data_IF_137951685892
#
_entry.id   IF_137951685892
#
_cell.length_a   1.000
_cell.length_b   1.000
_cell.length_c   1.000
_cell.angle_alpha   90.00
_cell.angle_beta   90.00
_cell.angle_gamma   90.00
#
_symmetry.space_group_name_H-M   'P 1'
#
loop_
_entity.id
_entity.type
_entity.pdbx_description
1 polymer ?
#
# COMPACT_ATOMS: atom_id res chain seq x y z
N UNK A 1 102.49 3.48 -41.85
CA UNK A 1 101.51 2.99 -41.49
C UNK A 1 100.95 1.82 -41.93
N UNK A 2 101.13 0.74 -41.24
CA UNK A 2 100.32 -0.44 -41.82
C UNK A 2 99.21 -0.55 -41.79
N UNK A 3 98.50 -1.19 -43.34
CA UNK A 3 97.19 -1.47 -42.77
C UNK A 3 96.57 -2.54 -41.94
N UNK A 4 96.80 -2.80 -41.56
CA UNK A 4 96.60 -3.87 -39.84
C UNK A 4 95.91 -2.45 -38.94
N UNK A 5 97.25 -1.21 -38.79
CA UNK A 5 96.44 -0.22 -37.52
C UNK A 5 94.80 0.27 -38.57
N UNK A 6 94.71 0.35 -39.44
CA UNK A 6 93.82 1.24 -40.24
C UNK A 6 92.92 0.12 -40.20
N UNK A 7 92.81 -1.34 -40.16
CA UNK A 7 91.61 -2.11 -39.81
C UNK A 7 91.15 -2.70 -38.59
N UNK A 8 92.46 -2.43 -37.50
CA UNK A 8 92.22 -2.56 -36.25
C UNK A 8 91.05 -1.42 -35.41
N UNK A 9 91.56 -0.41 -35.98
CA UNK A 9 90.87 1.47 -36.23
C UNK A 9 88.80 1.51 -36.19
N UNK A 10 88.80 0.37 -37.34
CA UNK A 10 87.47 0.25 -37.74
C UNK A 10 86.87 -0.68 -36.86
N UNK A 11 87.22 -1.76 -36.97
CA UNK A 11 86.56 -2.61 -35.78
C UNK A 11 86.62 -2.58 -34.54
N UNK A 12 87.05 -1.84 -33.79
CA UNK A 12 86.90 -0.96 -32.32
C UNK A 12 86.06 0.55 -32.69
N UNK A 13 85.96 1.03 -33.87
CA UNK A 13 84.72 2.13 -33.35
C UNK A 13 83.46 1.44 -33.84
N UNK A 14 83.26 0.45 -35.00
CA UNK A 14 81.93 -0.45 -35.02
C UNK A 14 81.49 -1.63 -34.02
N UNK A 15 81.92 -1.72 -33.20
CA UNK A 15 81.66 -2.27 -32.13
C UNK A 15 81.04 -1.37 -31.13
N UNK A 16 82.02 -0.59 -30.68
CA UNK A 16 81.74 0.39 -29.53
C UNK A 16 79.91 1.19 -30.19
N UNK A 17 80.05 1.59 -31.12
CA UNK A 17 78.68 2.08 -31.64
C UNK A 17 77.57 0.92 -31.81
N UNK A 18 78.06 -0.09 -31.87
CA UNK A 18 76.74 -1.61 -31.62
C UNK A 18 76.33 -1.67 -30.15
N UNK A 19 77.05 -1.37 -29.24
CA UNK A 19 76.85 -1.45 -27.73
C UNK A 19 76.09 -0.65 -27.72
N UNK A 20 76.39 0.83 -27.84
CA UNK A 20 75.77 1.85 -27.56
C UNK A 20 74.34 1.82 -27.92
N UNK A 21 74.02 1.60 -29.61
CA UNK A 21 72.98 1.05 -30.02
C UNK A 21 72.08 -0.22 -29.39
N UNK A 22 72.69 -0.94 -28.92
CA UNK A 22 72.02 -2.29 -28.23
C UNK A 22 72.20 -1.63 -26.94
N UNK A 23 72.37 -0.83 -26.01
CA UNK A 23 72.31 0.00 -24.54
C UNK A 23 70.45 0.62 -25.04
N UNK A 24 70.92 1.69 -26.23
CA UNK A 24 69.73 2.45 -26.16
C UNK A 24 68.90 1.90 -26.54
N UNK A 25 68.67 0.74 -27.49
CA UNK A 25 67.43 -0.58 -27.61
C UNK A 25 66.75 -0.39 -26.18
N UNK A 26 67.36 -1.45 -25.36
CA UNK A 26 67.42 -1.71 -24.08
C UNK A 26 66.80 -0.61 -22.93
N UNK A 27 67.17 0.55 -23.29
CA UNK A 27 67.10 1.53 -22.45
C UNK A 27 65.48 1.81 -23.22
N UNK A 28 65.07 2.03 -24.58
CA UNK A 28 64.08 2.92 -24.96
C UNK A 28 63.28 1.65 -24.62
N UNK A 29 63.56 -0.24 -24.62
CA UNK A 29 62.46 -1.37 -24.48
C UNK A 29 61.91 -1.17 -23.01
N UNK A 30 62.89 -1.05 -22.10
CA UNK A 30 62.69 -0.75 -20.80
C UNK A 30 61.97 0.38 -20.48
N UNK A 31 62.00 1.65 -21.16
CA UNK A 31 60.81 2.78 -21.05
C UNK A 31 59.80 2.93 -21.30
N UNK A 32 59.63 2.17 -22.52
CA UNK A 32 58.14 1.74 -23.03
C UNK A 32 57.47 0.54 -22.44
N UNK A 33 58.35 -0.42 -21.87
CA UNK A 33 57.51 -1.28 -21.03
C UNK A 33 56.78 -0.80 -19.77
N UNK A 34 57.79 0.13 -18.69
CA UNK A 34 57.45 0.65 -18.23
C UNK A 34 56.11 1.81 -18.03
N UNK A 35 55.79 2.05 -18.92
CA UNK A 35 54.93 3.48 -19.41
C UNK A 35 53.44 2.51 -19.46
N UNK A 36 53.65 1.32 -20.22
CA UNK A 36 52.70 0.31 -20.74
C UNK A 36 52.41 -0.27 -19.66
N UNK A 37 53.20 -0.62 -18.90
CA UNK A 37 52.66 -1.41 -17.71
C UNK A 37 52.44 -0.56 -16.78
N UNK A 38 52.59 0.45 -16.43
CA UNK A 38 51.84 1.64 -15.69
C UNK A 38 50.68 1.90 -16.39
N UNK A 39 50.18 2.01 -17.24
CA UNK A 39 49.08 2.62 -18.09
C UNK A 39 48.09 1.28 -17.51
N UNK A 40 48.59 0.26 -18.00
CA UNK A 40 47.62 -1.01 -17.63
C UNK A 40 47.41 -0.81 -15.97
N UNK A 41 47.87 -1.22 -15.14
CA UNK A 41 47.68 -0.85 -14.20
C UNK A 41 46.61 0.41 -13.57
N UNK A 42 47.22 1.64 -14.05
CA UNK A 42 46.20 2.90 -13.69
C UNK A 42 44.53 1.82 -14.60
N UNK A 43 44.59 1.56 -15.60
CA UNK A 43 43.07 1.25 -16.48
C UNK A 43 42.91 0.10 -15.54
N UNK A 44 43.46 -0.78 -15.24
CA UNK A 44 42.59 -2.09 -14.25
C UNK A 44 42.67 -1.26 -12.80
N UNK A 45 43.09 -0.58 -12.22
CA UNK A 45 42.73 0.46 -10.92
C UNK A 45 41.36 1.08 -11.09
N UNK A 46 41.30 1.60 -12.67
CA UNK A 46 40.08 2.69 -13.05
C UNK A 46 39.20 1.67 -12.95
N UNK A 47 39.26 0.77 -13.72
CA UNK A 47 38.32 -0.28 -13.69
C UNK A 47 37.57 -1.06 -12.53
N UNK A 48 38.45 -1.58 -12.29
CA UNK A 48 38.13 -1.81 -10.30
C UNK A 48 37.10 -0.91 -9.44
N UNK A 49 37.77 0.46 -9.36
CA UNK A 49 37.10 1.68 -8.85
C UNK A 49 35.85 1.21 -9.50
N UNK A 50 35.51 1.50 -11.15
CA UNK A 50 34.46 1.51 -11.38
C UNK A 50 33.42 0.19 -11.25
N UNK A 51 33.79 -0.43 -11.31
CA UNK A 51 33.26 -1.99 -10.71
C UNK A 51 32.65 -1.96 -9.34
N UNK A 52 33.61 -1.49 -8.30
CA UNK A 52 32.98 -0.92 -6.93
C UNK A 52 32.19 -0.15 -6.73
N UNK A 53 32.06 0.82 -7.98
CA UNK A 53 30.75 1.83 -7.71
C UNK A 53 29.28 1.12 -7.91
N UNK A 54 29.72 0.79 -9.06
CA UNK A 54 28.70 -0.43 -9.52
C UNK A 54 27.61 -1.13 -8.52
N UNK A 55 29.10 -1.96 -8.35
CA UNK A 55 28.50 -2.71 -7.05
C UNK A 55 27.59 -2.15 -6.01
N UNK A 56 28.38 -1.37 -5.24
CA UNK A 56 27.70 -0.70 -4.26
C UNK A 56 26.60 0.42 -4.52
N UNK A 57 25.83 0.60 -5.87
CA UNK A 57 24.90 1.34 -6.29
C UNK A 57 23.98 0.17 -6.15
N UNK A 58 23.97 -1.00 -6.82
CA UNK A 58 23.26 -2.31 -7.39
C UNK A 58 23.27 -2.93 -5.47
N UNK A 59 23.88 -2.66 -4.92
CA UNK A 59 23.39 -3.20 -3.35
C UNK A 59 22.46 -2.48 -2.80
N UNK A 60 22.92 -1.22 -2.64
CA UNK A 60 22.10 0.15 -2.11
C UNK A 60 20.04 -0.01 -2.70
N UNK A 61 20.36 -0.02 -4.24
CA UNK A 61 19.13 -0.60 -5.22
C UNK A 61 18.46 -1.69 -4.62
N UNK A 62 19.27 -2.40 -4.02
CA UNK A 62 18.67 -3.71 -3.95
C UNK A 62 17.86 -3.72 -2.60
N UNK A 63 18.64 -3.13 -1.60
CA UNK A 63 18.10 -2.97 -0.06
C UNK A 63 16.59 -1.79 -0.36
N UNK A 64 16.73 -0.85 -1.03
CA UNK A 64 15.74 0.60 -1.01
C UNK A 64 14.77 -0.50 -1.91
N UNK A 65 14.66 -1.37 -2.53
CA UNK A 65 13.53 -2.23 -2.88
C UNK A 65 13.29 -3.07 -2.16
N UNK A 66 13.93 -3.92 -1.49
CA UNK A 66 13.71 -4.61 -0.40
C UNK A 66 12.35 -3.48 0.75
N UNK A 67 13.34 -2.93 1.15
CA UNK A 67 12.56 -1.82 2.39
C UNK A 67 11.30 -1.64 1.65
N UNK A 68 11.42 -0.99 0.33
CA UNK A 68 9.71 -0.45 -0.12
C UNK A 68 8.77 -1.69 -0.38
N UNK A 69 9.40 -2.46 -0.94
CA UNK A 69 8.54 -3.90 -0.96
C UNK A 69 7.94 -4.04 0.38
N UNK A 70 8.98 -4.56 1.20
CA UNK A 70 8.06 -4.60 2.79
C UNK A 70 7.23 -3.95 3.14
N UNK A 71 7.98 -2.69 2.82
CA UNK A 71 6.64 -1.63 3.70
C UNK A 71 5.54 -1.98 2.79
N UNK A 72 5.19 -1.61 1.40
CA UNK A 72 4.23 -2.13 0.84
C UNK A 72 3.22 -3.54 1.41
N UNK A 73 4.16 -4.56 1.44
CA UNK A 73 3.12 -5.67 1.89
C UNK A 73 2.18 -5.28 3.52
N UNK A 74 2.86 -4.53 4.14
CA UNK A 74 2.53 -4.28 5.27
C UNK A 74 1.27 -3.22 5.22
N UNK A 75 1.38 -2.57 3.99
CA UNK A 75 0.40 -1.37 4.26
C UNK A 75 -0.96 -2.22 3.74
N UNK A 76 -0.53 -3.27 2.46
CA UNK A 76 -1.88 -3.70 2.00
C UNK A 76 -2.61 -4.36 2.66
N UNK A 77 -1.72 -5.46 3.15
CA UNK A 77 -2.18 -5.94 4.34
C UNK A 77 -3.60 -4.85 5.60
N UNK A 78 -2.56 -4.42 5.89
CA UNK A 78 -3.83 -3.37 6.79
C UNK A 78 -4.81 -2.37 6.32
N UNK A 79 -4.38 -1.76 4.85
CA UNK A 79 -5.71 -1.60 4.12
C UNK A 79 -6.49 -2.25 3.80
N UNK A 80 -6.13 -3.60 3.38
CA UNK A 80 -7.81 -4.63 2.97
C UNK A 80 -7.89 -5.23 4.48
N UNK A 81 -7.53 -5.04 5.53
CA UNK A 81 -8.06 -5.39 6.54
C UNK A 81 -9.07 -4.09 7.08
N UNK A 82 -8.94 -3.21 7.15
CA UNK A 82 -9.48 -1.55 7.50
C UNK A 82 -10.36 -1.56 6.52
N UNK A 83 -10.58 -1.52 5.50
CA UNK A 83 -11.58 -1.86 4.08
C UNK A 83 -12.41 -3.23 4.25
N UNK A 84 -11.80 -4.21 4.59
CA UNK A 84 -13.42 -4.81 4.93
C UNK A 84 -14.21 -5.50 6.16
N UNK A 85 -12.88 -4.40 7.42
CA UNK A 85 -14.10 -4.06 8.29
C UNK A 85 -14.73 -3.34 8.15
N UNK A 86 -15.05 -1.93 7.38
CA UNK A 86 -15.66 -0.61 6.72
C UNK A 86 -16.55 -1.80 6.07
N UNK A 87 -16.22 -2.63 4.62
CA UNK A 87 -17.56 -3.47 4.30
C UNK A 87 -18.31 -4.35 5.30
N UNK A 88 -18.00 -4.44 6.52
CA UNK A 88 -18.33 -5.57 7.47
C UNK A 88 -19.47 -5.12 7.48
N UNK A 89 -18.94 -3.61 8.57
CA UNK A 89 -19.90 -2.51 9.60
C UNK A 89 -20.82 -2.09 8.52
N UNK A 90 -20.55 -1.80 7.18
CA UNK A 90 -21.94 -1.14 6.63
C UNK A 90 -22.85 -2.40 6.43
N UNK A 91 -22.78 -3.43 5.73
CA UNK A 91 -23.25 -4.84 5.81
C UNK A 91 -23.91 -5.12 6.91
N UNK A 92 -23.72 -4.98 8.56
CA UNK A 92 -23.78 -4.77 9.48
C UNK A 92 -24.67 -3.83 9.89
N UNK A 93 -24.92 -2.98 9.87
CA UNK A 93 -25.35 -2.02 10.38
C UNK A 93 -26.85 -2.53 9.08
N UNK A 94 -26.98 -2.46 7.78
CA UNK A 94 -28.14 -2.29 6.61
C UNK A 94 -28.46 -3.47 6.95
N UNK A 95 -28.40 -4.78 7.67
CA UNK A 95 -29.01 -6.04 7.75
C UNK A 95 -29.81 -5.97 9.24
N UNK A 96 -29.87 -4.76 9.05
CA UNK A 96 -30.75 -4.75 10.73
C UNK A 96 -32.27 -4.29 9.85
N UNK A 97 -32.38 -3.73 8.74
CA UNK A 97 -33.71 -3.95 8.33
C UNK A 97 -34.74 -5.22 7.89
N UNK A 98 -33.82 -6.43 7.87
CA UNK A 98 -34.50 -7.39 7.76
C UNK A 98 -34.70 -8.17 9.10
N UNK A 99 -34.04 -8.33 10.10
CA UNK A 99 -33.89 -9.25 10.97
C UNK A 99 -33.70 -8.94 12.22
N UNK A 100 -33.00 -8.18 13.08
CA UNK A 100 -33.28 -8.00 14.10
C UNK A 100 -34.82 -7.23 14.89
N UNK A 101 -35.25 -8.34 15.36
CA UNK A 101 -36.00 -7.59 16.23
C UNK A 101 -35.47 -7.32 17.02
N UNK A 102 -35.93 -5.97 17.64
CA UNK A 102 -35.79 -5.41 19.38
C UNK A 102 -35.45 -6.53 19.95
N UNK A 103 -34.43 -6.95 20.97
CA UNK A 103 -33.90 -8.36 21.51
C UNK A 103 -35.97 -8.54 21.86
N UNK A 104 -36.09 -10.34 21.50
CA UNK A 104 -37.32 -10.61 21.66
C UNK A 104 -37.60 -11.07 22.66
N UNK A 105 -37.52 -9.72 24.11
CA UNK A 105 -38.26 -9.92 25.16
C UNK A 105 -39.74 -10.36 25.16
N UNK A 106 -40.38 -11.18 25.69
CA UNK A 106 -41.59 -11.68 25.74
C UNK A 106 -42.13 -10.22 27.02
N UNK A 107 -42.35 -9.17 25.40
CA UNK A 107 -43.36 -8.24 26.44
C UNK A 107 -41.95 -7.13 27.49
N UNK A 108 -40.70 -6.79 26.87
CA UNK A 108 -39.98 -5.64 28.02
C UNK A 108 -40.70 -4.93 28.88
N UNK A 109 -40.62 -5.05 29.85
CA UNK A 109 -41.12 -4.28 31.00
C UNK A 109 -40.33 -2.71 30.30
N UNK A 110 -41.26 -1.80 31.17
CA UNK A 110 -40.62 -0.39 30.92
C UNK A 110 -38.98 -0.37 31.20
N UNK A 111 -39.14 -0.91 33.00
CA UNK A 111 -37.76 -0.82 33.34
C UNK A 111 -36.50 -1.60 32.47
N UNK A 112 -36.94 -2.53 31.60
CA UNK A 112 -36.03 -3.58 31.33
C UNK A 112 -35.56 -2.52 29.46
N UNK A 113 -36.57 -2.23 29.27
CA UNK A 113 -36.30 -1.11 27.57
C UNK A 113 -35.10 -0.19 28.39
N UNK A 114 -35.51 0.59 29.71
CA UNK A 114 -34.57 1.64 30.01
C UNK A 114 -32.63 0.83 30.33
N UNK A 115 -33.25 0.09 31.10
CA UNK A 115 -31.83 -0.54 30.97
C UNK A 115 -31.01 -1.23 29.46
N UNK A 116 -31.29 -1.26 29.06
CA UNK A 116 -31.00 -1.83 27.86
C UNK A 116 -30.71 -0.69 27.02
N UNK A 117 -31.13 0.61 27.13
CA UNK A 117 -30.77 1.93 26.51
C UNK A 117 -29.59 2.06 27.38
N UNK A 118 -29.58 2.39 28.61
CA UNK A 118 -28.45 2.56 29.30
C UNK A 118 -27.60 1.96 29.03
N UNK A 119 -27.28 0.53 29.56
CA UNK A 119 -26.54 -0.29 29.01
C UNK A 119 -25.91 -0.15 27.57
N UNK A 120 -26.15 0.07 26.53
CA UNK A 120 -25.57 1.04 25.33
C UNK A 120 -25.52 1.75 25.16
N UNK A 121 -25.69 2.93 26.44
CA UNK A 121 -25.17 4.81 26.55
C UNK A 121 -25.11 5.13 25.64
N UNK A 122 -26.93 5.04 25.30
CA UNK A 122 -28.23 6.49 25.08
C UNK A 122 -27.99 7.44 26.15
N UNK A 123 -27.99 8.58 25.91
CA UNK A 123 -28.34 9.82 26.63
C UNK A 123 -29.57 9.77 27.41
N UNK A 124 -30.25 10.29 28.36
CA UNK A 124 -31.26 10.60 29.07
C UNK A 124 -31.98 11.05 28.50
N UNK A 125 -32.09 12.10 27.61
CA UNK A 125 -33.30 12.60 26.82
C UNK A 125 -33.65 11.71 25.94
N UNK A 126 -32.49 10.93 24.75
CA UNK A 126 -33.32 9.77 23.98
C UNK A 126 -34.06 8.54 24.88
N UNK A 127 -33.54 8.24 26.46
CA UNK A 127 -34.19 7.28 26.65
C UNK A 127 -35.40 7.86 27.17
N UNK A 128 -35.47 9.36 27.85
CA UNK A 128 -36.79 9.94 28.21
C UNK A 128 -37.55 9.77 26.85
N UNK A 129 -37.30 10.15 25.22
CA UNK A 129 -38.22 10.19 24.47
C UNK A 129 -38.56 8.39 24.08
N UNK A 130 -37.82 7.90 24.09
CA UNK A 130 -38.22 6.59 23.31
C UNK A 130 -39.21 6.06 24.62
N UNK A 131 -38.93 6.32 25.71
CA UNK A 131 -39.71 5.73 26.71
C UNK A 131 -41.49 6.57 27.15
N UNK A 132 -41.28 8.28 26.45
CA UNK A 132 -42.44 8.35 26.31
C UNK A 132 -43.69 7.98 25.53
N UNK A 133 -42.78 7.87 24.23
CA UNK A 133 -43.51 7.15 22.83
C UNK A 133 -43.88 5.35 23.37
N UNK A 134 -43.06 5.03 24.19
CA UNK A 134 -43.43 3.40 24.68
C UNK A 134 -44.79 3.48 25.28
N UNK A 135 -45.02 4.85 26.46
CA UNK A 135 -46.42 5.21 27.06
C UNK A 135 -47.46 5.30 26.12
N UNK A 136 -47.16 5.87 24.74
CA UNK A 136 -48.27 6.21 23.86
C UNK A 136 -48.73 5.28 23.00
N UNK A 137 -47.61 4.24 22.72
CA UNK A 137 -47.62 2.76 22.31
C UNK A 137 -46.58 1.90 22.37
N UNK A 138 -46.72 0.62 22.88
CA UNK A 138 -45.25 -0.16 22.52
C UNK A 138 -44.48 -0.11 21.35
N UNK A 139 -45.70 -0.40 20.24
CA UNK A 139 -44.73 -0.24 18.90
C UNK A 139 -44.20 1.52 18.29
N UNK A 140 -44.86 2.33 19.11
CA UNK A 140 -44.39 3.59 18.95
C UNK A 140 -42.66 3.98 19.55
N UNK A 141 -42.55 3.10 20.73
CA UNK A 141 -41.53 3.14 21.67
C UNK A 141 -40.82 1.94 21.47
N UNK A 142 -41.10 1.05 20.69
CA UNK A 142 -39.77 0.10 19.79
C UNK A 142 -39.57 0.24 18.61
N UNK A 143 -40.41 1.18 17.98
CA UNK A 143 -39.85 1.88 16.61
C UNK A 143 -38.21 3.11 16.91
N UNK A 144 -38.81 3.81 17.94
CA UNK A 144 -37.72 4.73 18.06
C UNK A 144 -36.72 3.93 18.61
N UNK A 145 -36.56 2.83 19.61
CA UNK A 145 -35.35 2.40 20.18
C UNK A 145 -34.78 1.92 18.73
N UNK A 146 -35.67 1.21 17.99
CA UNK A 146 -34.93 0.87 16.75
C UNK A 146 -34.11 1.59 15.67
N UNK A 147 -35.15 2.64 15.86
CA UNK A 147 -34.20 4.09 14.86
C UNK A 147 -32.73 4.28 15.57
N UNK A 148 -33.13 4.17 17.16
CA UNK A 148 -31.71 4.85 17.78
C UNK A 148 -30.53 3.82 17.41
N UNK A 149 -30.85 2.50 17.77
CA UNK A 149 -29.83 1.59 17.41
C UNK A 149 -29.58 1.49 16.11
N UNK A 150 -30.10 1.69 15.39
CA UNK A 150 -29.64 1.81 13.62
C UNK A 150 -28.95 3.01 13.43
N UNK A 151 -29.19 4.05 14.07
CA UNK A 151 -28.53 5.32 13.91
C UNK A 151 -27.05 5.36 14.46
N UNK A 152 -26.73 4.26 15.95
CA UNK A 152 -25.93 4.34 16.29
C UNK A 152 -24.66 3.29 16.04
N UNK A 153 -25.23 2.19 14.95
CA UNK A 153 -24.86 1.25 14.26
C UNK A 153 -23.95 1.59 13.04
N UNK A 154 -25.21 2.38 12.36
CA UNK A 154 -24.80 3.55 11.30
C UNK A 154 -23.22 4.49 11.00
N UNK A 155 -23.62 5.16 12.81
CA UNK A 155 -22.37 6.24 12.95
C UNK A 155 -21.19 4.91 13.21
N UNK A 156 -21.34 4.01 13.58
CA UNK A 156 -20.05 3.41 13.55
C UNK A 156 -19.59 2.79 12.18
N UNK A 157 -20.06 1.89 11.80
CA UNK A 157 -19.58 1.73 10.33
C UNK A 157 -19.31 3.16 9.73
N UNK A 158 -19.73 4.06 9.56
CA UNK A 158 -19.17 5.66 8.63
C UNK A 158 -17.36 5.87 9.58
N UNK A 159 -17.34 5.51 10.79
CA UNK A 159 -16.57 5.90 11.69
C UNK A 159 -15.79 5.06 11.33
N UNK A 160 -15.59 3.71 11.01
CA UNK A 160 -14.77 2.82 10.11
C UNK A 160 -14.62 2.61 8.64
N UNK A 161 -15.29 3.54 8.02
CA UNK A 161 -14.58 4.38 6.83
C UNK A 161 -14.24 5.18 7.06
N UNK A 162 -13.95 5.97 7.70
CA UNK A 162 -13.35 7.22 7.81
C UNK A 162 -12.20 6.42 8.43
N UNK A 163 -11.63 5.91 9.16
CA UNK A 163 -10.65 5.11 9.47
C UNK A 163 -10.04 4.56 8.27
N UNK A 164 -10.66 3.76 7.34
CA UNK A 164 -9.88 3.63 6.16
C UNK A 164 -9.84 4.53 4.86
N UNK A 165 -10.41 4.82 4.71
CA UNK A 165 -9.83 6.32 3.88
C UNK A 165 -8.67 7.27 4.89
N UNK A 166 -8.45 7.58 5.79
CA UNK A 166 -7.21 7.66 6.58
C UNK A 166 -6.06 7.08 6.16
N UNK A 167 -6.38 5.63 6.29
CA UNK A 167 -5.39 4.76 6.10
C UNK A 167 -4.77 4.64 4.73
N UNK A 168 -5.77 4.91 3.74
CA UNK A 168 -5.91 4.86 2.23
C UNK A 168 -4.96 6.80 2.32
N UNK A 169 -5.34 7.42 2.78
CA UNK A 169 -4.76 8.45 2.09
C UNK A 169 -3.29 8.86 2.71
N UNK A 170 -3.07 7.98 3.79
CA UNK A 170 -1.54 8.27 4.11
C UNK A 170 -0.86 6.98 3.62
N UNK A 171 -1.31 6.04 3.45
CA UNK A 171 -0.83 4.79 1.82
C UNK A 171 -0.57 5.39 0.30
N UNK A 172 -1.08 6.30 0.02
CA UNK A 172 -1.34 6.32 -1.37
C UNK A 172 0.33 6.25 -1.94
N UNK A 173 1.31 6.69 -1.81
CA UNK A 173 2.31 6.66 -1.67
C UNK A 173 2.62 5.18 -2.55
N UNK A 174 2.81 4.22 -2.11
CA UNK A 174 3.13 2.81 -2.25
C UNK A 174 2.06 2.07 -2.89
N UNK A 175 0.86 2.79 -3.25
CA UNK A 175 -0.23 2.10 -3.84
C UNK A 175 0.04 2.51 -5.47
N UNK A 176 -0.11 1.96 -6.60
CA UNK A 176 -0.47 1.92 -7.92
C UNK A 176 -1.74 3.04 -7.92
N UNK A 177 -1.77 3.97 -9.35
CA UNK A 177 -2.97 4.62 -9.93
C UNK A 177 -4.31 3.74 -10.01
N UNK A 178 -4.27 2.82 -10.26
CA UNK A 178 -5.48 2.09 -10.67
C UNK A 178 -5.80 1.34 -9.26
N UNK A 179 -4.78 0.94 -8.43
CA UNK A 179 -5.52 0.41 -7.31
C UNK A 179 -6.22 1.84 -6.63
N UNK A 180 -5.68 2.63 -6.14
CA UNK A 180 -6.25 3.95 -5.63
C UNK A 180 -7.32 4.45 -6.23
N UNK A 181 -7.77 4.28 -7.61
CA UNK A 181 -8.95 4.35 -7.74
C UNK A 181 -10.05 3.41 -7.45
N UNK A 182 -9.61 1.93 -7.75
CA UNK A 182 -10.19 1.07 -7.12
C UNK A 182 -10.77 1.47 -5.44
N UNK A 183 -10.11 1.33 -4.44
CA UNK A 183 -10.38 1.60 -3.53
C UNK A 183 -10.63 3.14 -3.22
N UNK A 184 -10.77 4.35 -3.51
CA UNK A 184 -11.36 5.71 -3.53
C UNK A 184 -13.18 5.70 -3.98
N UNK A 185 -13.07 4.89 -5.06
CA UNK A 185 -14.38 4.22 -5.78
C UNK A 185 -15.09 3.67 -4.86
N UNK A 186 -14.45 2.32 -3.66
CA UNK A 186 -15.06 1.82 -2.46
C UNK A 186 -15.67 2.43 -1.28
N UNK A 187 -14.54 3.11 -1.48
CA UNK A 187 -14.91 3.98 -0.33
C UNK A 187 -15.65 4.95 -0.56
N UNK A 188 -16.28 5.52 -1.61
CA UNK A 188 -17.11 6.51 -2.30
C UNK A 188 -18.51 5.65 -2.18
N UNK A 189 -18.60 4.59 -2.43
CA UNK A 189 -19.62 3.12 -2.33
C UNK A 189 -20.42 3.17 -0.98
N UNK A 190 -19.04 3.06 -0.06
CA UNK A 190 -19.77 2.82 1.37
C UNK A 190 -20.02 4.34 1.37
N UNK A 191 -19.74 5.43 1.46
CA UNK A 191 -20.24 6.35 2.02
C UNK A 191 -21.91 6.82 1.48
N UNK A 192 -21.94 6.37 0.18
CA UNK A 192 -23.05 6.43 -0.29
C UNK A 192 -23.93 5.38 0.51
N UNK A 193 -23.31 4.84 0.78
CA UNK A 193 -24.58 3.33 1.31
C UNK A 193 -24.74 4.03 2.96
N UNK A 194 -24.07 4.87 2.97
CA UNK A 194 -24.34 5.23 4.74
C UNK A 194 -25.17 6.50 4.32
N UNK A 195 -25.30 7.40 3.64
CA UNK A 195 -26.04 8.42 3.43
C UNK A 195 -27.26 7.97 3.33
N UNK A 196 -27.42 6.70 2.61
CA UNK A 196 -28.91 6.17 1.91
C UNK A 196 -29.65 5.51 2.48
N UNK A 197 -28.97 4.42 3.92
CA UNK A 197 -29.10 4.41 5.19
C UNK A 197 -29.86 5.45 6.16
N UNK A 198 -28.97 6.45 5.83
CA UNK A 198 -29.22 7.34 7.13
C UNK A 198 -30.85 7.87 6.90
N UNK A 199 -31.08 8.34 5.45
CA UNK A 199 -32.38 8.79 4.68
C UNK A 199 -33.34 7.77 5.37
N UNK A 200 -33.28 6.50 5.31
CA UNK A 200 -33.98 5.28 5.39
C UNK A 200 -34.51 5.64 7.11
N UNK A 201 -33.83 5.83 7.84
CA UNK A 201 -33.68 5.59 9.52
C UNK A 201 -34.65 6.73 9.91
N UNK A 202 -34.74 8.35 9.19
CA UNK A 202 -35.28 9.13 9.07
C UNK A 202 -36.54 9.34 8.51
N UNK A 203 -37.05 9.16 7.51
CA UNK A 203 -38.00 8.68 7.22
C UNK A 203 -38.24 7.77 6.59
N UNK A 204 -38.50 6.82 7.18
CA UNK A 204 -39.31 4.99 7.35
C UNK A 204 -40.49 5.35 6.31
N UNK A 205 -40.58 4.17 5.67
CA UNK A 205 -41.55 4.09 4.80
C UNK A 205 -42.20 5.13 3.69
N UNK A 206 -41.34 6.12 3.51
CA UNK A 206 -41.36 7.28 2.52
C UNK A 206 -40.92 6.51 1.06
N UNK A 207 -41.55 6.86 -0.24
CA UNK A 207 -41.03 6.84 -1.41
C UNK A 207 -39.40 7.16 -1.96
N UNK A 208 -39.09 7.77 -0.96
CA UNK A 208 -37.78 8.03 -1.20
C UNK A 208 -36.77 7.26 -0.38
N UNK A 209 -37.43 6.72 0.44
CA UNK A 209 -36.66 5.29 1.67
C UNK A 209 -36.41 4.33 0.70
N UNK A 210 -37.52 3.87 0.04
CA UNK A 210 -37.36 2.85 -0.84
C UNK A 210 -36.67 2.95 -2.13
N UNK A 211 -36.32 4.12 -2.90
CA UNK A 211 -35.64 4.55 -3.69
C UNK A 211 -34.29 4.19 -3.35
N UNK A 212 -33.89 4.94 -1.98
CA UNK A 212 -32.68 5.05 -1.02
C UNK A 212 -32.44 3.61 -0.99
N UNK A 213 -32.68 2.98 -0.92
CA UNK A 213 -32.44 1.12 -0.45
C UNK A 213 -32.88 0.45 -1.56
N UNK A 214 -33.22 0.63 -3.13
CA UNK A 214 -32.89 -0.11 -3.76
C UNK A 214 -31.36 0.46 -4.74
N UNK A 215 -31.15 2.05 -4.40
CA UNK A 215 -29.40 2.06 -4.72
C UNK A 215 -28.74 1.70 -3.93
N UNK A 216 -28.81 1.16 -2.60
CA UNK A 216 -28.26 1.00 -1.33
C UNK A 216 -27.80 -0.56 -2.14
N UNK A 217 -28.83 -1.26 -2.32
CA UNK A 217 -28.45 -2.88 -2.43
C UNK A 217 -27.57 -2.91 -4.26
N UNK A 218 -28.14 -2.08 -5.23
CA UNK A 218 -27.06 -2.28 -6.42
C UNK A 218 -25.48 -1.72 -6.21
N UNK A 219 -25.62 -0.65 -5.15
CA UNK A 219 -24.59 -0.37 -4.35
C UNK A 219 -23.77 -1.35 -4.08
N UNK A 220 -24.31 -2.26 -2.69
CA UNK A 220 -23.74 -3.23 -2.46
C UNK A 220 -23.52 -4.21 -2.86
N UNK A 221 -23.44 -4.89 -4.58
CA UNK A 221 -22.93 -5.86 -5.48
C UNK A 221 -22.14 -5.02 -6.24
N UNK A 222 -22.34 -3.85 -6.52
CA UNK A 222 -21.15 -3.12 -7.06
C UNK A 222 -19.83 -3.42 -5.86
N UNK A 223 -19.80 -2.84 -4.90
CA UNK A 223 -18.93 -2.67 -3.84
C UNK A 223 -18.33 -4.37 -3.62
N UNK A 224 -19.01 -5.11 -3.74
CA UNK A 224 -18.31 -6.68 -3.83
C UNK A 224 -17.58 -7.33 -4.78
N UNK A 225 -18.39 -6.53 -6.12
CA UNK A 225 -17.31 -6.81 -6.90
C UNK A 225 -15.96 -5.42 -7.27
N UNK A 226 -16.05 -4.71 -6.41
CA UNK A 226 -14.82 -3.91 -6.48
C UNK A 226 -13.67 -4.41 -5.09
N UNK A 227 -14.36 -5.18 -4.44
CA UNK A 227 -13.59 -5.77 -3.19
C UNK A 227 -12.85 -6.89 -3.60
N UNK A 228 -13.43 -7.44 -4.52
CA UNK A 228 -12.22 -8.72 -5.48
C UNK A 228 -11.71 -8.29 -6.46
N UNK A 229 -11.78 -6.92 -6.93
CA UNK A 229 -10.60 -6.31 -7.95
C UNK A 229 -9.46 -6.10 -7.03
N UNK A 230 -10.22 -5.39 -6.32
CA UNK A 230 -8.64 -4.47 -5.36
C UNK A 230 -8.16 -5.51 -5.10
N UNK A 231 -8.77 -6.91 -4.21
CA UNK A 231 -7.87 -8.35 -3.99
C UNK A 231 -6.93 -8.91 -4.19
N UNK A 232 -7.38 -8.46 -5.90
CA UNK A 232 -6.98 -9.34 -7.14
C UNK A 232 -5.71 -8.04 -7.80
N UNK A 233 -5.77 -6.74 -7.47
CA UNK A 233 -4.80 -5.87 -8.17
C UNK A 233 -3.63 -6.44 -6.96
N UNK A 234 -3.83 -6.08 -5.78
CA UNK A 234 -2.44 -6.59 -4.41
C UNK A 234 -1.98 -7.29 -4.77
N UNK A 235 -2.31 -8.66 -4.84
CA UNK A 235 -2.18 -9.65 -5.20
C UNK A 235 -1.46 -10.16 -6.48
N UNK A 236 -1.89 -9.78 -7.38
CA UNK A 236 -1.20 -9.24 -8.59
C UNK A 236 0.43 -8.63 -8.54
N UNK A 237 0.34 -7.69 -7.89
CA UNK A 237 1.33 -6.36 -7.47
C UNK A 237 2.59 -7.27 -6.43
N UNK A 238 1.67 -7.79 -5.74
CA UNK A 238 3.08 -9.10 -4.38
C UNK A 238 3.32 -10.14 -5.39
N UNK A 239 2.89 -10.69 -5.97
CA UNK A 239 3.36 -11.91 -6.89
C UNK A 239 4.74 -11.57 -7.91
N UNK A 240 4.67 -9.67 -8.55
CA UNK A 240 5.90 -9.77 -9.40
C UNK A 240 6.71 -9.85 -8.76
N UNK A 241 7.46 -9.90 -7.21
CA UNK A 241 8.95 -10.86 -7.03
C UNK A 241 8.78 -11.95 -6.64
N UNK A 242 7.84 -12.98 -6.91
CA UNK A 242 8.02 -14.48 -7.12
C UNK A 242 8.20 -14.80 -8.28
N UNK A 243 9.80 -15.09 -8.89
CA UNK A 243 10.48 -15.39 -10.26
C UNK A 243 10.30 -16.58 -10.20
N UNK A 244 8.71 -16.75 -10.46
CA UNK A 244 8.56 -18.26 -11.10
C UNK A 244 8.62 -17.92 -12.77
N UNK A 245 10.01 -17.89 -13.29
CA UNK A 245 10.38 -17.73 -14.40
C UNK A 245 11.82 -18.95 -14.30
N UNK A 246 11.82 -19.89 -13.42
CA UNK A 246 12.96 -21.42 -13.79
C UNK A 246 11.56 -22.29 -13.85
#
# INVERSE_FOLDING_TARGET
MSFTQMFLGSVFGTTLIALIVYGLRIYIKKVTQNYFDKNIENHRHELTKTLKEIEFDYQRKIEDFSLYTQKRHSIYAELYQKLNQAVMDIKTATASFRTYPFPEVPKPDKSDLKKVLEKEGFDDEQIINVINKWQVGSLEGRNEATRLFDAKRLKKADQSRVEANQYFLKSELYLNEELSCLIDEALKIIFHMCIDESSSIEYPGSEAAKEKWKNHKENSEILEKKIIEIKKQMRKELSIGDYSHT
#
